data_IF_133725464987
#
_entry.id   IF_133725464987
#
_cell.length_a   1.000
_cell.length_b   1.000
_cell.length_c   1.000
_cell.angle_alpha   90.00
_cell.angle_beta   90.00
_cell.angle_gamma   90.00
#
_symmetry.space_group_name_H-M   'P 1'
#
loop_
_entity.id
_entity.type
_entity.pdbx_description
1 polymer ?
#
# COMPACT_ATOMS: atom_id res chain seq x y z
N UNK A 1 8.29 -1.92 -1.08
CA UNK A 1 9.27 -2.65 -1.09
C UNK A 1 10.92 -1.82 -1.56
N UNK A 2 10.81 -0.91 -2.18
CA UNK A 2 12.33 -0.57 -2.48
C UNK A 2 12.79 -0.09 -1.38
N UNK A 3 12.12 0.64 -0.53
CA UNK A 3 12.59 1.15 0.99
C UNK A 3 12.93 -0.43 1.66
N UNK A 4 12.47 -1.11 1.89
CA UNK A 4 12.91 -2.32 2.43
C UNK A 4 13.95 -3.38 1.84
N UNK A 5 13.88 -3.19 0.33
CA UNK A 5 15.19 -3.92 -0.30
C UNK A 5 16.69 -2.68 -0.12
N UNK A 6 16.09 -1.54 -0.03
CA UNK A 6 17.48 -0.09 0.20
C UNK A 6 18.19 -0.69 1.68
N UNK A 7 16.98 -0.72 2.32
CA UNK A 7 17.65 -1.31 4.06
C UNK A 7 18.12 -2.63 3.78
N UNK A 8 18.07 -3.44 3.37
CA UNK A 8 18.30 -4.81 3.52
C UNK A 8 19.94 -4.88 2.96
N UNK A 9 20.58 -3.87 1.41
CA UNK A 9 21.26 -3.95 0.80
C UNK A 9 22.15 -2.82 1.75
N UNK A 10 21.62 -1.88 2.58
CA UNK A 10 22.84 -1.19 3.56
C UNK A 10 23.29 -1.48 4.61
N UNK A 11 22.39 -2.24 5.02
CA UNK A 11 22.80 -3.35 6.23
C UNK A 11 22.69 -4.66 6.38
N UNK A 12 23.85 -5.21 6.09
CA UNK A 12 23.55 -7.04 5.67
C UNK A 12 23.84 -7.81 7.54
N UNK A 13 23.70 -7.08 8.44
CA UNK A 13 23.43 -7.43 9.65
C UNK A 13 21.56 -7.79 9.98
N UNK A 14 20.65 -7.44 9.35
CA UNK A 14 19.56 -6.95 9.30
C UNK A 14 18.73 -8.61 9.01
N UNK A 15 18.08 -9.29 9.66
CA UNK A 15 17.56 -10.66 8.89
C UNK A 15 16.35 -10.59 8.72
N UNK A 16 16.08 -8.95 8.26
CA UNK A 16 14.59 -8.02 7.76
C UNK A 16 14.55 -6.82 8.67
N UNK A 17 14.04 -5.99 7.17
CA UNK A 17 13.68 -4.74 7.33
C UNK A 17 12.11 -4.64 7.43
N UNK A 18 11.82 -3.67 8.64
CA UNK A 18 10.58 -3.26 9.04
C UNK A 18 10.35 -1.51 8.66
N UNK A 19 9.57 -1.01 7.81
CA UNK A 19 8.98 -0.17 7.71
C UNK A 19 7.94 0.67 9.04
N UNK A 20 7.93 1.61 9.04
CA UNK A 20 7.00 2.32 9.92
C UNK A 20 6.77 3.89 9.59
N UNK A 21 5.60 3.97 10.09
CA UNK A 21 5.30 5.62 9.19
C UNK A 21 5.54 5.76 7.87
N UNK A 22 5.20 4.88 6.91
CA UNK A 22 5.13 4.55 5.70
C UNK A 22 4.42 6.02 4.96
N UNK A 23 4.41 7.26 4.48
CA UNK A 23 4.01 8.55 3.81
C UNK A 23 4.30 8.27 2.29
N UNK A 24 2.59 8.58 1.80
CA UNK A 24 3.04 8.84 0.01
C UNK A 24 2.74 10.58 0.06
N UNK A 25 3.82 11.29 -0.71
CA UNK A 25 3.95 12.55 -0.11
C UNK A 25 3.50 12.93 -1.99
N UNK A 26 3.94 12.11 -2.98
CA UNK A 26 3.88 12.53 -4.16
C UNK A 26 3.72 11.40 -4.98
N UNK A 27 2.81 11.49 -5.83
CA UNK A 27 2.68 10.07 -6.98
C UNK A 27 3.75 9.81 -7.81
N UNK A 28 4.16 8.62 -7.87
CA UNK A 28 5.19 8.79 -9.05
C UNK A 28 5.05 8.38 -10.29
N UNK A 29 4.45 9.70 -11.24
CA UNK A 29 4.50 9.05 -12.63
C UNK A 29 5.15 8.38 -13.50
N UNK A 30 5.35 7.36 -14.26
CA UNK A 30 5.97 6.45 -15.02
C UNK A 30 6.12 7.24 -16.63
N UNK A 31 6.51 7.54 -17.25
CA UNK A 31 6.91 8.14 -18.45
C UNK A 31 6.77 6.62 -19.50
N UNK A 32 6.23 6.17 -20.04
CA UNK A 32 6.76 4.71 -20.85
C UNK A 32 8.18 5.28 -21.83
N UNK A 33 8.20 6.20 -22.19
CA UNK A 33 8.83 6.64 -23.08
C UNK A 33 10.40 6.93 -22.80
N UNK A 34 10.55 7.71 -21.88
CA UNK A 34 11.79 8.33 -21.46
C UNK A 34 12.30 7.54 -20.02
N UNK A 35 11.80 6.93 -19.38
CA UNK A 35 12.07 6.42 -17.91
C UNK A 35 12.19 7.15 -16.89
N UNK A 36 12.17 6.81 -15.85
CA UNK A 36 12.45 8.16 -14.56
C UNK A 36 13.72 7.20 -14.15
N UNK A 37 14.76 8.11 -13.18
CA UNK A 37 15.56 7.27 -12.18
C UNK A 37 14.93 7.49 -10.97
N UNK A 38 14.81 6.25 -10.02
CA UNK A 38 13.91 6.68 -8.90
C UNK A 38 14.97 6.43 -7.87
N UNK A 39 15.38 7.01 -6.71
CA UNK A 39 16.50 7.23 -5.89
C UNK A 39 15.85 6.60 -4.49
N UNK A 40 16.18 5.27 -3.80
CA UNK A 40 15.95 4.88 -2.61
C UNK A 40 17.18 5.29 -1.59
N UNK A 41 16.88 6.32 -0.55
CA UNK A 41 17.90 6.71 0.47
C UNK A 41 17.69 5.89 1.78
N UNK A 42 18.56 5.05 2.42
CA UNK A 42 18.25 4.97 3.79
C UNK A 42 19.38 5.80 4.62
N UNK A 43 18.82 6.31 5.55
CA UNK A 43 19.73 6.72 6.53
C UNK A 43 19.32 6.00 7.96
N UNK A 44 20.77 5.25 7.98
CA UNK A 44 20.60 3.91 9.01
C UNK A 44 21.04 4.58 10.61
N UNK A 45 21.43 5.47 10.85
CA UNK A 45 21.59 6.11 11.86
C UNK A 45 20.44 6.87 12.55
N UNK A 46 19.70 7.35 11.74
CA UNK A 46 18.31 7.64 11.96
C UNK A 46 16.85 7.09 11.82
N UNK A 47 17.16 6.33 11.34
CA UNK A 47 16.35 4.52 10.55
C UNK A 47 15.11 5.36 9.91
N UNK A 48 15.91 6.05 9.10
CA UNK A 48 14.65 6.72 8.12
C UNK A 48 15.01 6.68 6.69
N UNK A 49 13.81 6.64 5.37
CA UNK A 49 13.73 6.17 4.35
C UNK A 49 13.53 7.12 3.77
N UNK A 50 13.42 7.49 2.41
CA UNK A 50 13.46 8.47 1.18
C UNK A 50 13.31 7.50 -0.25
N UNK A 51 11.69 7.86 -0.93
CA UNK A 51 11.94 7.50 -2.08
C UNK A 51 11.91 8.74 -2.88
N UNK A 52 12.56 9.44 -4.07
CA UNK A 52 12.74 10.38 -5.09
C UNK A 52 13.06 10.17 -6.03
N UNK A 53 12.75 11.05 -7.41
CA UNK A 53 13.24 10.82 -8.51
C UNK A 53 13.29 12.48 -8.84
N UNK A 54 14.26 12.51 -9.89
CA UNK A 54 14.54 14.03 -10.37
C UNK A 54 13.32 13.80 -11.46
N UNK A 55 12.79 14.74 -10.96
CA UNK A 55 11.70 15.85 -12.49
C UNK A 55 12.51 16.60 -13.64
N UNK A 56 12.05 17.02 -14.60
CA UNK A 56 11.96 17.75 -15.73
C UNK A 56 13.21 18.83 -15.26
N UNK A 57 13.17 19.99 -14.13
CA UNK A 57 13.84 20.55 -13.70
C UNK A 57 14.86 20.26 -13.30
N UNK A 58 15.41 18.96 -13.16
CA UNK A 58 16.44 18.76 -11.91
C UNK A 58 16.21 18.96 -10.68
N UNK A 59 14.89 19.08 -10.31
CA UNK A 59 14.47 19.14 -9.41
C UNK A 59 13.89 18.04 -8.77
N UNK A 60 14.37 17.78 -7.08
CA UNK A 60 14.01 16.54 -6.20
C UNK A 60 12.49 16.44 -6.05
N UNK A 61 11.57 14.87 -6.01
CA UNK A 61 10.40 15.06 -5.76
C UNK A 61 10.68 13.77 -5.09
N UNK A 62 10.14 14.06 -3.62
CA UNK A 62 9.86 12.97 -2.53
C UNK A 62 8.61 12.61 -2.98
N UNK A 63 8.21 10.81 -2.99
CA UNK A 63 7.61 9.77 -3.13
C UNK A 63 6.81 9.55 -2.15
N UNK A 64 7.76 9.21 -1.67
CA UNK A 64 7.36 8.27 -0.52
C UNK A 64 8.74 8.56 0.56
N UNK A 65 8.83 8.98 2.16
CA UNK A 65 9.56 8.99 3.27
C UNK A 65 8.72 8.15 4.15
N UNK A 66 9.62 7.66 5.13
CA UNK A 66 9.03 7.23 6.62
C UNK A 66 10.14 6.46 7.75
N UNK A 67 10.08 5.73 8.39
CA UNK A 67 11.34 5.33 9.37
C UNK A 67 11.18 3.91 8.60
N UNK A 68 12.68 3.39 8.64
CA UNK A 68 13.30 1.91 8.31
C UNK A 68 14.17 1.21 9.18
N UNK A 69 13.94 0.38 9.59
CA UNK A 69 14.96 -0.01 10.80
C UNK A 69 14.90 -1.80 11.01
N UNK A 70 14.94 -2.55 11.87
CA UNK A 70 15.39 -3.85 11.92
C UNK A 70 13.70 -4.43 12.12
N UNK A 71 13.99 -5.76 11.87
CA UNK A 71 12.54 -6.27 12.02
C UNK A 71 12.34 -5.92 13.50
N UNK A 72 11.41 -5.62 14.38
CA UNK A 72 11.07 -5.72 15.72
C UNK A 72 9.86 -7.12 15.67
N UNK A 73 9.36 -7.26 17.07
CA UNK A 73 8.01 -7.95 17.12
C UNK A 73 7.10 -7.04 15.91
N UNK A 74 6.01 -7.75 15.55
CA UNK A 74 5.28 -7.13 15.06
C UNK A 74 4.00 -6.88 15.98
N UNK A 75 3.63 -5.60 15.94
CA UNK A 75 2.42 -5.29 16.70
C UNK A 75 1.64 -6.40 16.84
N UNK A 76 0.52 -7.38 17.84
CA UNK A 76 -0.43 -8.10 17.98
C UNK A 76 -1.54 -7.70 16.95
N UNK A 77 -1.90 -8.61 15.77
CA UNK A 77 -3.11 -7.55 15.04
C UNK A 77 -4.03 -7.81 15.27
N UNK A 78 -5.05 -7.17 15.39
CA UNK A 78 -6.64 -7.95 15.31
C UNK A 78 -6.58 -9.46 14.88
N UNK A 79 -7.57 -10.10 16.14
CA UNK A 79 -7.79 -11.83 15.50
C UNK A 79 -8.93 -11.69 13.93
N UNK A 80 -7.91 -11.88 12.95
CA UNK A 80 -9.04 -11.96 11.92
C UNK A 80 -9.93 -12.85 11.71
N UNK A 81 -10.33 -14.24 12.60
CA UNK A 81 -11.69 -14.39 13.05
C UNK A 81 -12.56 -13.81 13.58
N UNK A 82 -11.91 -13.31 15.07
CA UNK A 82 -13.19 -12.31 15.16
C UNK A 82 -13.51 -11.11 14.25
N UNK A 83 -12.69 -10.46 13.62
CA UNK A 83 -12.89 -9.39 12.86
C UNK A 83 -14.07 -9.96 12.06
N UNK A 84 -13.88 -11.58 11.34
CA UNK A 84 -14.57 -11.63 10.25
C UNK A 84 -15.96 -12.06 10.63
N UNK A 85 -15.93 -12.64 12.11
CA UNK A 85 -17.44 -12.90 12.86
C UNK A 85 -18.49 -11.54 12.83
N UNK A 86 -17.61 -10.29 12.96
CA UNK A 86 -18.22 -9.04 13.23
C UNK A 86 -19.18 -8.88 11.35
N UNK A 87 -18.10 -8.78 10.58
CA UNK A 87 -18.37 -8.96 9.61
C UNK A 87 -19.83 -9.49 8.43
N UNK A 88 -20.78 -9.18 8.71
CA UNK A 88 -21.60 -10.07 8.08
C UNK A 88 -22.65 -9.34 6.26
N UNK A 89 -22.20 -8.08 5.84
CA UNK A 89 -22.68 -7.70 5.12
C UNK A 89 -21.48 -7.93 3.69
N UNK A 90 -22.07 -8.75 2.65
CA UNK A 90 -21.29 -9.56 1.68
C UNK A 90 -21.28 -7.37 0.69
N UNK A 91 -20.46 -7.96 0.16
CA UNK A 91 -20.07 -6.64 -0.93
C UNK A 91 -19.76 -7.62 -2.10
N UNK A 92 -20.19 -7.44 -3.29
CA UNK A 92 -19.63 -7.93 -4.51
C UNK A 92 -18.29 -6.83 -4.89
N UNK A 93 -17.43 -7.41 -5.18
CA UNK A 93 -16.05 -6.54 -5.90
C UNK A 93 -16.13 -6.07 -7.39
N UNK A 94 -17.06 -6.21 -8.32
CA UNK A 94 -17.29 -6.01 -9.19
C UNK A 94 -18.25 -4.51 -8.58
N UNK A 95 -19.19 -4.68 -7.91
CA UNK A 95 -19.43 -2.96 -7.31
C UNK A 95 -18.99 -1.97 -6.78
N UNK A 96 -17.72 -2.48 -6.19
CA UNK A 96 -16.78 -1.80 -5.14
C UNK A 96 -15.74 -1.38 -6.76
N UNK A 97 -15.21 -1.87 -7.34
CA UNK A 97 -14.60 -1.19 -8.42
C UNK A 97 -15.19 -0.59 -9.53
N UNK A 98 -16.96 -0.49 -9.63
CA UNK A 98 -17.72 0.30 -10.19
C UNK A 98 -17.28 1.66 -9.70
N UNK A 99 -17.83 1.58 -8.74
CA UNK A 99 -17.57 2.55 -7.57
C UNK A 99 -16.35 3.34 -6.94
N UNK A 100 -15.00 2.59 -7.09
CA UNK A 100 -13.97 3.35 -7.73
C UNK A 100 -13.69 4.05 -9.26
N UNK A 101 -14.34 3.26 -10.22
CA UNK A 101 -14.22 4.46 -11.76
C UNK A 101 -15.42 5.52 -11.52
N UNK A 102 -16.37 5.40 -10.64
CA UNK A 102 -17.35 6.63 -11.00
C UNK A 102 -16.53 8.01 -10.17
N UNK A 103 -15.75 7.48 -9.24
CA UNK A 103 -14.75 8.14 -8.48
C UNK A 103 -13.41 8.92 -9.59
N UNK A 104 -13.62 8.43 -10.78
CA UNK A 104 -11.93 8.22 -11.39
C UNK A 104 -11.14 7.34 -10.91
N UNK A 105 -10.62 6.42 -10.43
CA UNK A 105 -9.86 5.69 -10.03
C UNK A 105 -10.33 4.33 -10.69
N UNK A 106 -9.29 3.77 -11.95
CA UNK A 106 -9.54 3.19 -12.87
C UNK A 106 -8.29 1.88 -12.41
N UNK A 107 -8.69 1.04 -11.59
CA UNK A 107 -7.70 -0.40 -11.23
C UNK A 107 -8.26 -1.13 -12.15
N UNK A 108 -6.68 -1.24 -12.81
CA UNK A 108 -6.08 -2.71 -14.04
C UNK A 108 -6.23 -3.84 -13.34
N UNK A 109 -6.61 -5.16 -14.00
CA UNK A 109 -6.96 -6.21 -13.77
C UNK A 109 -6.49 -6.85 -13.12
N UNK A 110 -4.86 -6.44 -12.94
CA UNK A 110 -4.16 -6.87 -12.07
C UNK A 110 -3.96 -6.39 -9.96
N UNK A 111 -4.84 -4.98 -10.37
CA UNK A 111 -4.84 -4.33 -9.09
C UNK A 111 -6.35 -4.51 -8.85
N UNK A 112 -7.09 -5.71 -9.06
CA UNK A 112 -8.51 -5.62 -8.16
C UNK A 112 -8.21 -7.15 -7.64
N UNK A 113 -7.30 -7.47 -6.47
CA UNK A 113 -7.16 -8.37 -6.49
C UNK A 113 -8.24 -9.06 -5.12
N UNK A 114 -9.51 -8.26 -4.90
CA UNK A 114 -10.61 -8.55 -3.93
C UNK A 114 -11.54 -9.43 -4.56
N UNK A 115 -11.86 -10.63 -3.80
CA UNK A 115 -12.44 -11.82 -4.49
C UNK A 115 -13.80 -11.87 -3.05
N UNK A 116 -13.81 -12.05 -2.21
CA UNK A 116 -14.77 -11.83 -1.14
C UNK A 116 -14.71 -10.84 0.03
N UNK A 117 -15.54 -9.82 -0.12
CA UNK A 117 -15.73 -8.58 0.89
C UNK A 117 -16.65 -8.74 1.75
N UNK A 118 -16.77 -8.55 2.98
CA UNK A 118 -17.64 -8.50 3.89
C UNK A 118 -17.29 -7.22 4.87
N UNK A 119 -18.33 -6.53 4.92
CA UNK A 119 -18.18 -5.37 6.05
C UNK A 119 -19.57 -4.92 6.92
N UNK A 120 -19.08 -4.40 8.50
CA UNK A 120 -19.43 -4.07 8.98
C UNK A 120 -19.57 -2.09 9.46
N UNK A 121 -20.24 -1.47 8.75
CA UNK A 121 -19.85 0.30 8.83
C UNK A 121 -19.94 0.27 10.59
N UNK A 122 -21.57 0.31 10.90
CA UNK A 122 -21.27 0.41 12.30
C UNK A 122 -20.49 0.02 13.34
N UNK A 123 -19.63 -0.75 13.31
CA UNK A 123 -18.09 -1.55 13.90
C UNK A 123 -17.68 -1.27 13.75
N UNK A 124 -16.73 -0.38 12.25
CA UNK A 124 -16.26 0.98 11.85
C UNK A 124 -15.02 -0.55 11.44
N UNK A 125 -15.68 -1.90 10.90
CA UNK A 125 -14.81 -3.46 10.43
C UNK A 125 -15.22 -4.17 9.05
N UNK A 126 -14.36 -3.91 8.11
CA UNK A 126 -14.13 -4.71 7.12
C UNK A 126 -13.25 -5.71 6.82
N UNK A 127 -13.47 -6.53 6.25
CA UNK A 127 -12.53 -8.25 5.86
C UNK A 127 -12.87 -8.31 4.38
N UNK A 128 -11.55 -8.46 3.64
CA UNK A 128 -11.91 -8.90 2.23
C UNK A 128 -10.56 -10.15 1.96
N UNK A 129 -10.89 -11.52 1.23
CA UNK A 129 -9.92 -12.49 0.34
C UNK A 129 -9.49 -11.81 -0.64
N UNK A 130 -8.37 -11.92 -0.77
CA UNK A 130 -7.39 -11.93 -2.17
C UNK A 130 -7.44 -12.83 -2.58
N UNK A 131 -7.07 -12.71 -4.14
CA UNK A 131 -7.06 -13.39 -5.07
C UNK A 131 -5.11 -14.32 -4.74
N UNK A 132 -5.47 -15.23 -4.97
CA UNK A 132 -4.09 -16.03 -4.70
C UNK A 132 -3.18 -15.67 -5.64
N UNK A 133 -1.81 -15.07 -5.42
CA UNK A 133 -1.13 -14.94 -6.63
C UNK A 133 0.18 -16.03 -6.92
N UNK A 134 0.35 -16.52 -7.90
CA UNK A 134 1.67 -17.37 -8.17
C UNK A 134 2.84 -16.56 -8.12
N UNK A 135 3.31 -15.58 -8.51
CA UNK A 135 4.29 -15.05 -9.06
C UNK A 135 4.38 -13.64 -7.62
N UNK A 136 5.42 -13.44 -6.97
CA UNK A 136 5.58 -12.11 -6.11
C UNK A 136 6.75 -10.87 -6.70
N UNK A 137 6.86 -11.29 -7.95
CA UNK A 137 7.99 -10.29 -8.73
C UNK A 137 8.81 -10.07 -7.64
N UNK A 138 9.80 -11.21 -7.23
CA UNK A 138 10.60 -10.65 -6.32
C UNK A 138 9.78 -9.77 -5.32
N UNK A 139 9.19 -9.32 -4.55
CA UNK A 139 8.57 -8.64 -3.41
C UNK A 139 8.04 -10.17 -2.52
N UNK A 140 8.29 -9.58 -0.84
CA UNK A 140 7.51 -10.30 0.28
C UNK A 140 5.91 -10.13 0.02
N UNK A 141 5.20 -9.24 -0.13
CA UNK A 141 3.96 -8.36 -0.79
C UNK A 141 3.73 -7.86 -1.59
N UNK A 142 3.02 -8.43 -2.97
CA UNK A 142 3.05 -7.79 -3.96
C UNK A 142 2.48 -6.82 -3.41
N UNK A 143 2.56 -5.35 -4.70
CA UNK A 143 2.18 -3.64 -4.46
C UNK A 143 0.83 -4.06 -4.60
N UNK A 144 -0.05 -4.75 -5.62
CA UNK A 144 -1.49 -4.64 -5.85
C UNK A 144 -2.27 -5.40 -4.35
N UNK A 145 -1.65 -6.19 -3.55
CA UNK A 145 -2.03 -7.08 -2.09
C UNK A 145 -1.90 -6.28 -1.26
N UNK A 146 -1.10 -5.15 -1.36
CA UNK A 146 -1.09 -4.06 -0.55
C UNK A 146 -1.93 -3.14 -0.77
N UNK A 147 -2.03 -2.39 -1.87
CA UNK A 147 -3.04 -1.90 -2.34
C UNK A 147 -4.58 -2.69 -2.32
N UNK A 148 -4.78 -3.72 -2.19
CA UNK A 148 -6.01 -4.50 -2.00
C UNK A 148 -6.97 -4.10 -0.32
N UNK A 149 -5.38 -4.18 0.69
CA UNK A 149 -6.36 -3.54 2.24
C UNK A 149 -5.83 -2.10 2.07
N UNK A 150 -5.66 -1.27 1.33
CA UNK A 150 -6.25 0.09 1.35
C UNK A 150 -7.54 0.25 0.94
N UNK A 151 -7.72 -0.34 -0.63
CA UNK A 151 -9.12 -0.89 -1.35
C UNK A 151 -10.10 -1.31 -0.53
N UNK A 152 -9.45 -2.22 0.58
CA UNK A 152 -10.51 -2.72 1.57
C UNK A 152 -10.93 -1.85 2.97
N UNK A 153 -10.34 -0.66 3.40
CA UNK A 153 -10.27 0.13 4.29
C UNK A 153 -11.08 1.56 3.57
N UNK A 154 -10.98 1.27 2.34
CA UNK A 154 -12.09 2.32 1.89
C UNK A 154 -13.23 2.18 1.87
N UNK A 155 -13.81 1.38 1.81
CA UNK A 155 -15.30 0.73 2.29
C UNK A 155 -15.43 1.48 3.51
N UNK A 156 -15.15 1.71 4.38
CA UNK A 156 -15.03 2.10 5.68
C UNK A 156 -15.66 3.87 5.71
N UNK A 157 -15.10 4.74 4.97
CA UNK A 157 -15.20 5.98 4.71
C UNK A 157 -16.83 6.42 4.32
N UNK A 158 -17.17 7.38 5.12
CA UNK A 158 -18.00 7.79 4.28
C UNK A 158 -18.21 8.59 3.41
N UNK A 159 -19.68 7.55 2.80
CA UNK A 159 -19.86 8.16 0.94
C UNK A 159 -20.01 9.36 0.54
N UNK A 160 -19.91 10.61 1.40
CA UNK A 160 -19.94 12.01 1.39
C UNK A 160 -18.37 12.56 1.59
N UNK A 161 -17.48 11.69 1.65
CA UNK A 161 -16.51 12.15 2.05
C UNK A 161 -15.77 12.10 -0.19
N UNK A 162 -15.11 13.17 0.11
CA UNK A 162 -13.85 13.59 -1.29
C UNK A 162 -13.02 12.34 -1.20
N UNK A 163 -13.08 12.13 -2.28
CA UNK A 163 -11.97 11.30 -2.78
C UNK A 163 -10.57 11.50 -2.19
N UNK A 164 -10.15 11.50 -1.00
CA UNK A 164 -8.83 11.68 -0.35
C UNK A 164 -7.58 10.51 -0.86
N UNK A 165 -7.13 10.55 -2.19
CA UNK A 165 -5.69 9.88 -2.35
C UNK A 165 -5.00 9.60 -0.79
N UNK A 166 -4.26 8.49 -0.74
CA UNK A 166 -3.23 8.63 0.47
C UNK A 166 -2.07 9.09 0.16
N UNK A 167 -2.23 10.46 -0.23
CA UNK A 167 -0.81 11.70 -0.31
C UNK A 167 -1.16 12.55 0.83
N UNK A 168 -0.10 12.66 1.54
CA UNK A 168 -0.35 14.09 2.47
C UNK A 168 -0.15 15.04 2.26
#
# INVERSE_FOLDING_TARGET
EMARAACLACNSHFKGATLKRAYFLAPLVLDAANGREVRAEVDTGAERYEISSTGEEEQKVTHSAGDAGAMGVPPSGADAASVRQLCGLAVEPSTLYAGFRSIGLEYGPDFQPLERIALNKAAGAATAVLKRRTRLAGTKVHPADLDGALQTSGLLLPSSAELRLPFV
#
